data_IF_503337419979
#
_entry.id   IF_503337419979
#
_cell.length_a   1.000
_cell.length_b   1.000
_cell.length_c   1.000
_cell.angle_alpha   90.00
_cell.angle_beta   90.00
_cell.angle_gamma   90.00
#
_symmetry.space_group_name_H-M   'P 1'
#
loop_
_entity.id
_entity.type
_entity.pdbx_description
1 polymer ?
#
# COMPACT_ATOMS: atom_id res chain seq x y z
N UNK A 1 38.12 -22.97 35.44
CA UNK A 1 37.13 -22.20 35.66
C UNK A 1 37.38 -20.75 35.28
N UNK A 2 36.68 -20.61 33.18
CA UNK A 2 36.15 -19.48 32.68
C UNK A 2 35.13 -18.44 32.66
N UNK A 3 34.93 -17.99 33.69
CA UNK A 3 33.78 -16.73 33.37
C UNK A 3 33.99 -16.16 32.25
N UNK A 4 33.13 -16.44 31.64
CA UNK A 4 32.84 -15.62 30.27
C UNK A 4 32.29 -13.85 30.92
N UNK A 5 32.54 -13.02 30.54
CA UNK A 5 32.15 -11.68 30.68
C UNK A 5 30.60 -11.47 29.61
N UNK A 6 29.48 -11.35 30.46
CA UNK A 6 28.00 -10.48 29.73
C UNK A 6 28.18 -9.75 28.62
N UNK A 7 27.91 -10.00 27.36
CA UNK A 7 27.71 -9.40 26.26
C UNK A 7 26.88 -7.72 26.53
N UNK A 8 27.63 -7.27 26.17
CA UNK A 8 26.99 -5.65 26.53
C UNK A 8 25.09 -5.84 25.75
N UNK A 9 24.94 -4.84 26.71
CA UNK A 9 23.12 -4.71 26.11
C UNK A 9 23.09 -3.87 25.18
N UNK A 10 22.08 -4.04 24.17
CA UNK A 10 22.18 -3.27 23.08
C UNK A 10 21.83 -1.86 23.22
N UNK A 11 22.58 -1.54 22.84
CA UNK A 11 22.59 -0.04 22.50
C UNK A 11 20.80 1.06 22.48
N UNK A 12 20.41 1.41 23.17
CA UNK A 12 18.96 2.28 23.11
C UNK A 12 18.87 2.88 21.44
N UNK A 13 17.78 2.45 21.56
CA UNK A 13 17.30 3.05 19.75
C UNK A 13 17.44 4.96 19.55
N UNK A 14 18.27 5.23 19.08
CA UNK A 14 18.58 6.35 18.76
C UNK A 14 17.06 7.50 18.92
N UNK A 15 17.08 8.32 19.97
CA UNK A 15 15.99 9.26 19.94
C UNK A 15 15.77 10.02 18.59
N UNK A 16 14.97 10.01 17.98
CA UNK A 16 14.64 10.92 16.74
C UNK A 16 15.11 12.68 17.33
N UNK A 17 16.43 13.16 16.57
CA UNK A 17 17.33 14.29 16.73
C UNK A 17 16.11 15.48 16.64
N UNK A 18 16.07 16.58 18.14
CA UNK A 18 14.94 17.35 18.22
C UNK A 18 14.57 18.26 17.13
N UNK A 19 15.28 18.74 16.47
CA UNK A 19 15.53 19.37 14.89
C UNK A 19 15.18 19.08 13.54
N UNK A 20 14.97 17.78 13.30
CA UNK A 20 14.29 16.94 12.20
C UNK A 20 13.23 17.05 12.78
N UNK A 21 12.88 16.84 13.68
CA UNK A 21 11.59 16.75 14.27
C UNK A 21 10.63 17.96 14.34
N UNK A 22 11.72 19.00 14.11
CA UNK A 22 10.92 20.59 13.86
C UNK A 22 10.84 20.99 12.67
N UNK A 23 11.41 20.64 11.74
CA UNK A 23 11.31 20.80 10.26
C UNK A 23 10.19 19.98 9.87
N UNK A 24 10.33 18.89 10.19
CA UNK A 24 8.74 17.94 9.66
C UNK A 24 7.66 18.22 10.39
N UNK A 25 7.54 18.98 11.61
CA UNK A 25 6.55 19.50 12.17
C UNK A 25 5.94 20.94 11.58
N UNK A 26 6.99 21.38 10.88
CA UNK A 26 6.74 22.63 10.61
C UNK A 26 6.03 22.90 9.20
N UNK A 27 6.84 21.38 8.15
CA UNK A 27 6.04 21.24 6.91
C UNK A 27 5.01 20.67 7.21
N UNK A 28 5.16 20.13 7.96
CA UNK A 28 3.11 19.31 7.91
C UNK A 28 1.73 20.43 8.52
N UNK A 29 2.39 21.28 9.64
CA UNK A 29 1.45 22.26 9.90
C UNK A 29 0.91 22.92 8.74
N UNK A 30 2.40 23.75 8.14
CA UNK A 30 2.13 24.17 6.72
C UNK A 30 1.09 23.65 5.14
N UNK A 31 1.77 22.43 5.27
CA UNK A 31 0.88 21.82 4.49
C UNK A 31 -0.30 22.01 4.87
N UNK A 32 -0.51 21.06 5.91
CA UNK A 32 -2.44 21.19 6.66
C UNK A 32 -2.99 22.37 6.30
N UNK A 33 -2.13 23.55 6.46
CA UNK A 33 -3.39 24.95 7.09
C UNK A 33 -3.62 25.49 5.32
N UNK A 34 -2.47 25.41 4.56
CA UNK A 34 -1.98 25.99 2.71
C UNK A 34 -2.80 24.91 2.11
N UNK A 35 -2.51 23.42 1.81
CA UNK A 35 -2.79 23.22 1.26
C UNK A 35 -3.82 21.78 1.55
N UNK A 36 -3.56 21.26 2.19
CA UNK A 36 -4.99 20.15 2.49
C UNK A 36 -6.49 20.67 2.83
N UNK A 37 -6.54 21.40 3.91
CA UNK A 37 -7.58 21.76 4.40
C UNK A 37 -7.96 22.96 3.30
N UNK A 38 -7.46 24.07 2.60
CA UNK A 38 -8.36 24.07 1.31
C UNK A 38 -8.45 22.91 0.50
N UNK A 39 -7.99 22.02 -0.11
CA UNK A 39 -8.29 20.80 -1.06
C UNK A 39 -9.71 20.45 -0.21
N UNK A 40 -9.67 19.80 0.52
CA UNK A 40 -10.63 19.12 1.53
C UNK A 40 -11.71 20.27 1.06
N UNK A 41 -12.13 21.31 1.57
CA UNK A 41 -13.18 22.08 1.29
C UNK A 41 -13.61 22.46 0.49
N UNK A 42 -13.04 22.32 -0.49
CA UNK A 42 -13.16 22.46 -2.60
C UNK A 42 -13.96 21.42 -2.72
N UNK A 43 -13.00 20.15 -2.53
CA UNK A 43 -13.99 18.83 -2.45
C UNK A 43 -15.42 18.77 -2.02
N UNK A 44 -15.34 19.27 -0.98
CA UNK A 44 -16.68 19.42 -0.32
C UNK A 44 -17.82 20.06 -0.77
N UNK A 45 -17.50 21.37 -1.34
CA UNK A 45 -18.23 22.29 -2.15
C UNK A 45 -18.69 21.31 -3.48
N UNK A 46 -17.49 20.75 -3.92
CA UNK A 46 -17.81 20.00 -5.42
C UNK A 46 -19.11 19.24 -5.20
N UNK A 47 -18.79 18.37 -4.43
CA UNK A 47 -19.26 17.06 -4.08
C UNK A 47 -21.67 17.77 -3.34
N UNK A 48 -21.15 18.95 -2.77
CA UNK A 48 -22.82 19.33 -2.46
C UNK A 48 -23.61 19.89 -3.54
N UNK A 49 -22.28 20.78 -4.74
CA UNK A 49 -23.08 21.53 -5.67
C UNK A 49 -23.22 20.56 -6.65
N UNK A 50 -22.45 19.60 -6.61
CA UNK A 50 -22.58 18.27 -7.39
C UNK A 50 -23.99 17.54 -7.60
N UNK A 51 -24.70 17.22 -5.58
CA UNK A 51 -25.47 16.48 -5.36
C UNK A 51 -26.85 17.77 -5.81
N UNK A 52 -27.23 19.24 -5.18
CA UNK A 52 -27.61 19.75 -4.94
C UNK A 52 -28.56 20.50 -6.04
N UNK A 53 -27.41 20.50 -7.17
CA UNK A 53 -27.52 21.67 -8.38
C UNK A 53 -27.60 20.25 -9.99
N UNK A 54 -26.48 19.89 -9.81
CA UNK A 54 -26.67 18.86 -10.76
C UNK A 54 -27.46 17.48 -10.57
N UNK A 55 -27.48 16.48 -9.61
CA UNK A 55 -28.15 15.12 -9.82
C UNK A 55 -29.80 15.52 -9.58
N UNK A 56 -29.83 16.33 -8.77
CA UNK A 56 -31.52 17.03 -8.34
C UNK A 56 -31.85 17.65 -9.66
N UNK A 57 -31.35 18.57 -10.63
CA UNK A 57 -32.05 18.93 -11.60
C UNK A 57 -32.00 17.60 -12.61
N UNK A 58 -31.26 17.17 -12.50
CA UNK A 58 -31.08 16.00 -13.72
C UNK A 58 -31.95 15.20 -13.41
N UNK A 59 -32.34 14.72 -11.84
CA UNK A 59 -33.46 13.67 -11.42
C UNK A 59 -34.65 14.12 -12.04
N UNK A 60 -34.85 15.59 -11.40
CA UNK A 60 -36.45 16.64 -11.46
C UNK A 60 -36.75 16.04 -13.09
N UNK A 61 -36.09 16.53 -14.11
CA UNK A 61 -35.93 16.10 -15.24
C UNK A 61 -36.49 14.60 -15.94
N UNK A 62 -35.97 14.07 -15.49
CA UNK A 62 -36.01 12.12 -15.85
C UNK A 62 -37.48 12.32 -15.17
N UNK A 63 -37.92 12.48 -13.72
CA UNK A 63 -38.95 11.99 -13.59
C UNK A 63 -40.31 12.40 -14.25
N UNK A 64 -40.32 13.89 -14.45
CA UNK A 64 -40.89 14.34 -15.67
C UNK A 64 -40.91 13.70 -17.20
N UNK A 65 -39.95 13.23 -17.58
CA UNK A 65 -39.78 12.38 -18.40
C UNK A 65 -40.70 10.89 -18.19
N UNK A 66 -40.83 10.88 -17.46
CA UNK A 66 -41.26 9.07 -16.50
C UNK A 66 -40.35 8.37 -16.60
N UNK A 67 -38.36 8.54 -16.66
CA UNK A 67 -37.99 7.70 -17.09
C UNK A 67 -37.70 7.16 -15.42
N UNK A 68 -37.97 5.97 -15.03
CA UNK A 68 -37.55 5.30 -13.93
C UNK A 68 -35.96 4.70 -13.72
N UNK A 69 -35.84 4.09 -14.69
CA UNK A 69 -34.56 3.78 -14.61
C UNK A 69 -33.28 5.00 -15.06
N UNK A 70 -33.52 6.21 -14.94
CA UNK A 70 -32.74 7.30 -15.13
C UNK A 70 -33.01 7.82 -13.11
N UNK A 71 -34.14 8.06 -13.02
CA UNK A 71 -34.50 8.61 -11.36
C UNK A 71 -33.49 7.69 -10.72
N UNK A 72 -33.64 6.08 -11.00
CA UNK A 72 -33.00 5.38 -9.98
C UNK A 72 -31.68 5.31 -10.03
N UNK A 73 -30.95 5.62 -11.18
CA UNK A 73 -29.24 5.76 -11.51
C UNK A 73 -28.99 7.11 -10.76
N UNK A 74 -29.79 8.32 -10.45
CA UNK A 74 -29.14 9.48 -10.18
C UNK A 74 -29.43 9.08 -8.75
N UNK A 75 -30.38 8.48 -8.28
CA UNK A 75 -30.55 8.45 -6.48
C UNK A 75 -29.18 7.47 -6.43
N UNK A 76 -28.59 6.88 -6.47
CA UNK A 76 -27.52 5.63 -6.86
C UNK A 76 -26.51 6.80 -6.73
N UNK A 77 -26.25 7.51 -7.45
CA UNK A 77 -25.33 8.43 -7.73
C UNK A 77 -25.16 9.23 -6.50
N UNK A 78 -26.26 9.92 -6.25
CA UNK A 78 -26.40 10.88 -5.02
C UNK A 78 -25.84 10.13 -3.59
N UNK A 79 -26.41 8.89 -3.37
CA UNK A 79 -26.20 7.95 -2.21
C UNK A 79 -24.34 7.60 -2.18
N UNK A 80 -24.09 7.35 -3.25
CA UNK A 80 -22.65 7.45 -3.42
C UNK A 80 -22.01 8.51 -3.04
N UNK A 81 -22.26 9.80 -3.60
CA UNK A 81 -21.43 10.79 -3.05
C UNK A 81 -21.72 11.33 -1.94
N UNK A 82 -22.91 10.84 -1.14
CA UNK A 82 -23.25 11.09 0.21
C UNK A 82 -22.41 10.29 1.07
N UNK A 83 -22.38 8.93 0.64
CA UNK A 83 -21.62 8.14 1.37
C UNK A 83 -20.30 8.31 1.07
N UNK A 84 -19.46 9.08 0.64
CA UNK A 84 -17.83 9.55 0.27
C UNK A 84 -17.55 8.63 -1.04
N UNK A 85 -18.09 7.98 -1.88
CA UNK A 85 -17.31 7.22 -2.47
C UNK A 85 -16.83 7.60 -3.44
N UNK A 86 -17.44 9.21 -4.16
CA UNK A 86 -17.11 9.71 -5.07
C UNK A 86 -17.47 9.73 -6.47
N UNK A 87 -17.05 9.99 -7.69
CA UNK A 87 -17.87 9.76 -8.88
C UNK A 87 -16.42 8.69 -9.54
N UNK A 88 -16.71 7.97 -9.89
CA UNK A 88 -16.08 7.01 -10.99
C UNK A 88 -15.61 7.45 -11.79
N UNK A 89 -14.19 7.35 -11.78
CA UNK A 89 -13.07 7.24 -12.97
C UNK A 89 -13.61 7.22 -14.24
N UNK A 90 -14.63 6.03 -14.68
CA UNK A 90 -14.82 5.54 -16.01
C UNK A 90 -16.44 5.51 -15.82
N UNK A 91 -17.38 5.57 -17.05
CA UNK A 91 -18.55 5.22 -16.70
C UNK A 91 -18.81 4.21 -17.89
N UNK A 92 -20.08 3.56 -17.04
CA UNK A 92 -20.33 2.00 -17.90
C UNK A 92 -21.25 2.50 -19.19
N UNK A 93 -21.15 1.66 -19.98
CA UNK A 93 -21.99 1.66 -21.08
C UNK A 93 -23.81 2.05 -21.10
N UNK A 94 -23.91 1.42 -19.93
CA UNK A 94 -25.65 0.87 -19.33
C UNK A 94 -25.81 2.63 -18.68
N UNK A 95 -24.94 3.63 -18.28
CA UNK A 95 -25.47 4.13 -17.39
C UNK A 95 -26.23 5.74 -18.68
N UNK A 96 -27.11 6.41 -18.11
CA UNK A 96 -27.46 7.38 -18.65
C UNK A 96 -26.85 8.35 -19.27
N UNK A 97 -27.39 9.11 -20.52
CA UNK A 97 -26.02 9.75 -21.39
C UNK A 97 -26.48 11.17 -20.08
N UNK A 98 -27.17 11.46 -19.37
CA UNK A 98 -27.01 13.03 -18.51
C UNK A 98 -26.38 13.12 -17.31
N UNK A 99 -26.27 11.25 -16.83
CA UNK A 99 -25.00 10.94 -15.45
C UNK A 99 -23.54 10.92 -16.36
N UNK A 100 -23.52 10.22 -17.54
CA UNK A 100 -22.56 10.97 -18.39
C UNK A 100 -22.03 12.19 -18.48
N UNK A 101 -22.53 12.81 -18.39
CA UNK A 101 -22.25 14.40 -19.03
C UNK A 101 -21.82 15.09 -17.08
N UNK A 102 -22.82 14.76 -16.44
CA UNK A 102 -22.80 15.14 -15.48
C UNK A 102 -21.26 14.78 -14.79
N UNK A 103 -21.19 13.31 -14.17
CA UNK A 103 -20.04 13.21 -14.05
C UNK A 103 -18.57 13.95 -15.21
N UNK A 104 -18.63 13.92 -16.27
CA UNK A 104 -17.62 14.73 -16.88
C UNK A 104 -17.53 15.63 -16.05
N UNK A 105 -18.06 16.58 -16.02
CA UNK A 105 -18.15 17.96 -15.48
C UNK A 105 -17.50 17.92 -14.19
N UNK A 106 -17.79 16.98 -13.47
CA UNK A 106 -17.76 16.68 -11.97
C UNK A 106 -16.03 16.56 -12.06
N UNK A 107 -15.55 15.78 -12.69
CA UNK A 107 -14.39 15.19 -13.06
C UNK A 107 -13.60 16.51 -13.52
N UNK A 108 -13.70 17.29 -14.30
CA UNK A 108 -12.97 18.35 -14.72
C UNK A 108 -12.56 19.42 -13.89
N UNK A 109 -13.61 19.73 -13.28
CA UNK A 109 -13.61 20.52 -11.45
C UNK A 109 -12.83 19.68 -10.61
N UNK A 110 -12.79 18.72 -10.31
CA UNK A 110 -12.19 17.46 -9.40
C UNK A 110 -10.33 17.86 -10.03
N UNK A 111 -10.21 17.75 -11.22
CA UNK A 111 -8.70 17.71 -11.66
C UNK A 111 -8.49 19.31 -11.44
N UNK A 112 -9.27 19.79 -12.16
CA UNK A 112 -8.80 21.54 -11.52
C UNK A 112 -8.19 21.44 -9.88
N UNK A 113 -9.26 21.11 -9.06
CA UNK A 113 -8.88 21.54 -7.38
C UNK A 113 -7.75 20.65 -7.34
N UNK A 114 -7.69 19.25 -7.72
CA UNK A 114 -6.11 18.54 -7.91
C UNK A 114 -4.73 19.09 -8.07
N UNK A 115 -5.13 20.08 -9.61
CA UNK A 115 -4.25 20.63 -9.79
C UNK A 115 -3.51 22.22 -8.96
N UNK A 116 -4.67 22.80 -8.44
CA UNK A 116 -4.61 23.62 -7.70
C UNK A 116 -3.20 23.43 -6.14
N UNK A 117 -4.08 21.98 -5.92
CA UNK A 117 -3.51 21.49 -4.38
C UNK A 117 -1.96 21.30 -4.85
N UNK A 118 -1.57 20.91 -5.81
CA UNK A 118 -0.52 20.24 -6.39
C UNK A 118 0.56 21.29 -6.48
N UNK A 119 -0.19 22.63 -7.54
CA UNK A 119 0.47 23.56 -7.89
C UNK A 119 1.47 24.59 -5.85
N UNK A 120 0.28 24.35 -5.01
CA UNK A 120 0.36 25.07 -3.88
C UNK A 120 1.59 23.77 -3.35
N UNK A 121 1.48 22.56 -3.16
CA UNK A 121 2.46 21.43 -2.13
C UNK A 121 3.69 21.58 -3.38
N UNK A 122 3.84 21.97 -4.52
CA UNK A 122 5.28 21.92 -5.08
C UNK A 122 6.28 23.54 -4.25
N UNK A 123 5.91 23.98 -3.80
CA UNK A 123 7.02 24.87 -2.88
C UNK A 123 7.23 24.65 -1.90
N UNK A 124 6.33 24.27 -1.58
CA UNK A 124 6.50 23.60 0.10
C UNK A 124 7.55 22.76 0.55
N UNK A 125 7.50 21.43 -0.47
CA UNK A 125 8.41 20.45 -1.07
C UNK A 125 9.67 20.92 -1.02
N UNK A 126 9.66 22.37 -2.13
CA UNK A 126 11.16 23.27 -2.51
C UNK A 126 11.83 23.42 -0.92
N UNK A 127 11.01 24.30 0.03
CA UNK A 127 11.24 24.58 0.94
C UNK A 127 12.03 23.77 1.87
N UNK A 128 11.48 22.56 2.12
CA UNK A 128 11.39 21.44 2.85
C UNK A 128 12.99 20.42 2.37
N UNK A 129 12.96 20.66 1.10
CA UNK A 129 14.41 19.69 0.42
C UNK A 129 15.42 20.56 0.65
N UNK A 130 15.17 22.36 0.49
CA UNK A 130 16.33 22.76 0.82
C UNK A 130 16.66 22.80 2.43
N UNK A 131 15.69 22.81 3.14
CA UNK A 131 16.03 22.36 4.67
C UNK A 131 16.95 21.34 4.97
N UNK A 132 16.23 20.05 4.58
CA UNK A 132 17.26 18.70 4.56
C UNK A 132 18.65 18.91 4.18
N UNK A 133 18.55 19.91 2.60
CA UNK A 133 19.71 19.70 2.14
C UNK A 133 20.96 20.04 3.28
N UNK A 134 20.50 21.12 3.56
CA UNK A 134 21.62 22.24 5.32
C UNK A 134 21.29 21.52 5.88
N UNK A 135 21.09 20.14 6.44
CA UNK A 135 20.67 19.46 7.42
C UNK A 135 21.86 18.61 7.17
N UNK A 136 21.49 17.59 6.34
CA UNK A 136 22.58 17.04 5.76
C UNK A 136 23.99 17.44 5.57
N UNK A 137 24.27 18.17 5.28
CA UNK A 137 25.65 19.16 4.96
C UNK A 137 26.01 19.28 6.64
N UNK A 138 25.19 19.89 7.72
CA UNK A 138 25.78 19.73 8.56
C UNK A 138 26.14 18.79 9.59
N UNK A 139 25.32 17.67 9.61
CA UNK A 139 25.64 16.57 10.06
C UNK A 139 26.97 15.86 9.16
N UNK A 140 27.26 15.71 8.29
CA UNK A 140 27.89 15.68 7.20
C UNK A 140 29.85 16.37 8.07
N UNK A 141 29.35 17.61 8.18
CA UNK A 141 30.57 18.47 8.45
C UNK A 141 30.97 17.92 10.26
N UNK A 142 29.87 17.50 10.85
CA UNK A 142 29.77 17.23 11.99
C UNK A 142 30.53 16.32 11.99
N UNK A 143 30.75 14.90 11.28
CA UNK A 143 31.29 13.68 11.37
C UNK A 143 29.99 12.81 11.62
N UNK A 144 28.85 12.98 11.61
CA UNK A 144 27.56 12.30 11.98
C UNK A 144 27.09 11.57 10.66
N UNK A 145 27.89 10.84 10.26
CA UNK A 145 28.01 9.75 8.62
C UNK A 145 26.52 9.73 8.66
N UNK A 146 26.43 8.44 9.52
CA UNK A 146 25.65 7.66 9.46
C UNK A 146 23.56 8.28 9.61
N UNK A 147 23.81 9.32 10.36
CA UNK A 147 22.67 10.35 10.84
C UNK A 147 22.30 10.96 9.25
N UNK A 148 23.39 11.61 8.69
CA UNK A 148 23.86 12.53 7.57
C UNK A 148 23.04 11.05 6.27
N UNK A 149 23.44 10.11 6.36
CA UNK A 149 22.75 8.97 5.03
C UNK A 149 21.31 9.22 5.11
N UNK A 150 20.96 8.65 6.72
CA UNK A 150 19.20 8.33 6.84
C UNK A 150 18.75 9.48 6.17
N UNK A 151 19.10 10.81 6.86
CA UNK A 151 18.76 12.20 6.48
C UNK A 151 18.83 12.65 4.80
N UNK A 152 19.57 12.17 3.96
CA UNK A 152 19.47 12.03 2.65
C UNK A 152 18.46 11.08 1.97
N UNK A 153 18.58 9.84 2.66
CA UNK A 153 17.50 8.95 2.13
C UNK A 153 15.97 9.70 2.21
N UNK A 154 15.90 10.31 3.46
CA UNK A 154 14.50 11.01 3.38
C UNK A 154 14.15 11.87 2.44
N UNK A 155 15.62 13.19 2.12
CA UNK A 155 15.40 14.17 1.08
C UNK A 155 15.38 13.95 -0.16
N UNK A 156 15.99 12.38 -0.75
CA UNK A 156 15.57 11.71 -1.72
C UNK A 156 14.11 11.45 -2.16
N UNK A 157 13.78 10.53 -1.01
CA UNK A 157 11.93 10.41 -1.16
C UNK A 157 11.02 12.03 -1.39
N UNK A 158 11.34 12.85 -0.72
CA UNK A 158 10.77 14.43 -1.09
C UNK A 158 11.24 14.51 -2.27
N UNK A 159 12.27 14.36 -2.62
CA UNK A 159 12.36 14.79 -3.98
C UNK A 159 11.73 14.41 -4.98
N UNK A 160 11.82 13.01 -5.34
CA UNK A 160 10.75 12.23 -5.79
C UNK A 160 9.24 12.52 -6.24
N UNK A 161 8.99 12.61 -4.54
CA UNK A 161 7.24 13.17 -4.65
C UNK A 161 7.44 14.69 -5.05
N UNK A 162 8.31 15.29 -5.21
CA UNK A 162 8.61 16.78 -5.51
C UNK A 162 8.22 16.74 -7.36
N UNK A 163 9.40 16.00 -8.09
CA UNK A 163 9.53 15.71 -9.21
C UNK A 163 8.31 15.18 -9.82
N UNK A 164 7.39 14.26 -9.01
CA UNK A 164 5.91 14.04 -9.21
C UNK A 164 4.99 14.75 -9.39
N UNK A 165 4.94 15.85 -8.60
CA UNK A 165 3.98 17.23 -9.04
C UNK A 165 4.41 18.22 -10.23
N UNK A 166 5.34 17.97 -10.37
CA UNK A 166 6.16 18.67 -11.60
C UNK A 166 5.71 18.09 -13.49
N UNK A 167 5.30 16.46 -13.33
CA UNK A 167 4.69 16.48 -14.64
C UNK A 167 3.07 16.90 -15.26
N UNK A 168 2.99 17.91 -15.85
CA UNK A 168 1.49 18.55 -16.14
C UNK A 168 0.51 17.86 -16.43
N UNK A 169 -0.57 17.75 -15.16
CA UNK A 169 -1.40 16.38 -15.52
C UNK A 169 -0.99 15.34 -15.44
N UNK A 170 -1.47 14.69 -13.66
CA UNK A 170 -0.38 13.53 -13.14
C UNK A 170 -0.65 12.58 -14.32
N UNK A 171 1.07 11.78 -14.89
CA UNK A 171 1.22 10.92 -15.67
C UNK A 171 0.30 10.57 -16.93
N UNK A 172 -0.05 11.39 -17.83
CA UNK A 172 -1.05 11.16 -18.64
C UNK A 172 -0.66 9.68 -19.11
N UNK A 173 -0.60 8.77 -18.89
CA UNK A 173 -0.26 7.09 -19.68
C UNK A 173 -0.24 7.67 -20.74
N UNK A 174 0.71 6.82 -21.77
CA UNK A 174 0.88 7.46 -22.70
C UNK A 174 -0.42 7.00 -23.80
N UNK A 175 -0.58 8.10 -24.82
CA UNK A 175 -1.93 7.97 -25.66
C UNK A 175 -1.75 5.96 -26.65
N UNK A 176 -2.46 5.65 -26.05
CA UNK A 176 -2.71 4.17 -27.11
C UNK A 176 -2.57 2.81 -26.13
N UNK A 177 -2.65 3.73 -24.67
CA UNK A 177 -2.57 1.98 -23.47
C UNK A 177 -3.61 1.23 -23.75
N UNK A 178 -3.15 -0.20 -24.34
CA UNK A 178 -4.18 -1.25 -24.48
C UNK A 178 -4.80 -1.04 -22.98
N UNK A 179 -6.28 -1.61 -22.94
CA UNK A 179 -6.85 -1.53 -21.43
C UNK A 179 -6.07 -3.01 -20.88
N UNK A 180 -6.55 -3.43 -19.77
CA UNK A 180 -5.45 -4.42 -18.66
C UNK A 180 -6.22 -5.74 -19.66
N UNK A 181 -5.36 -6.79 -19.76
CA UNK A 181 -5.94 -7.76 -20.23
C UNK A 181 -6.66 -8.46 -19.09
N UNK A 182 -8.06 -8.66 -19.48
CA UNK A 182 -8.86 -9.57 -18.75
C UNK A 182 -8.19 -11.25 -17.91
N UNK A 183 -7.72 -11.81 -18.98
CA UNK A 183 -6.62 -12.66 -18.39
C UNK A 183 -5.38 -12.45 -17.88
N UNK A 184 -4.96 -11.68 -17.05
CA UNK A 184 -4.12 -11.51 -16.66
C UNK A 184 -2.66 -10.51 -17.79
N UNK A 185 -1.22 -10.52 -16.56
CA UNK A 185 -0.27 -9.58 -17.51
C UNK A 185 0.82 -10.51 -16.58
N UNK A 186 2.27 -10.35 -17.35
CA UNK A 186 3.33 -10.97 -16.86
C UNK A 186 4.09 -10.37 -17.76
N UNK A 187 4.94 -9.26 -16.19
CA UNK A 187 5.94 -8.35 -16.41
C UNK A 187 7.53 -9.17 -16.79
N UNK A 188 7.99 -7.82 -16.70
CA UNK A 188 9.72 -8.18 -17.39
C UNK A 188 10.41 -9.03 -16.94
N UNK A 189 9.98 -9.06 -15.48
CA UNK A 189 10.67 -9.80 -14.49
C UNK A 189 9.48 -11.28 -14.23
N UNK A 190 8.88 -11.48 -15.14
CA UNK A 190 8.07 -12.61 -15.12
C UNK A 190 7.11 -12.77 -13.78
N UNK A 191 6.79 -11.76 -13.23
CA UNK A 191 5.69 -11.43 -11.87
C UNK A 191 4.39 -11.39 -12.69
N UNK A 192 3.19 -12.43 -12.73
CA UNK A 192 1.98 -12.11 -13.16
C UNK A 192 1.21 -11.49 -12.49
N UNK A 193 -0.22 -10.64 -12.84
CA UNK A 193 -0.63 -10.42 -12.16
C UNK A 193 -1.99 -10.36 -13.07
N UNK A 194 -3.32 -10.56 -12.07
CA UNK A 194 -4.89 -10.78 -12.60
C UNK A 194 -5.47 -9.37 -11.73
N UNK A 195 -6.17 -9.03 -12.63
CA UNK A 195 -7.44 -8.31 -12.31
C UNK A 195 -8.47 -8.42 -11.13
N UNK A 196 -7.91 -7.80 -10.57
CA UNK A 196 -9.27 -7.98 -8.69
C UNK A 196 -10.38 -6.78 -8.79
N UNK A 197 -11.81 -7.83 -9.03
CA UNK A 197 -12.76 -7.23 -8.86
C UNK A 197 -13.00 -5.97 -7.69
N UNK A 198 -13.60 -4.89 -8.02
CA UNK A 198 -13.73 -3.91 -6.79
C UNK A 198 -12.39 -3.21 -7.21
N UNK A 199 -11.59 -3.05 -7.74
CA UNK A 199 -10.67 -2.60 -7.90
C UNK A 199 -10.05 -1.66 -9.13
N UNK A 200 -9.35 -0.92 -9.23
CA UNK A 200 -7.98 -0.44 -10.69
C UNK A 200 -7.71 -0.83 -11.01
N UNK A 201 -6.65 -2.08 -10.12
CA UNK A 201 -5.44 -2.34 -10.17
C UNK A 201 -6.00 -3.89 -10.51
N UNK A 202 -4.39 -4.17 -10.79
CA UNK A 202 -4.61 -5.66 -11.00
C UNK A 202 -3.10 -6.18 -9.90
N UNK A 203 -3.48 -7.16 -9.28
CA UNK A 203 -2.32 -7.26 -8.34
C UNK A 203 -1.70 -8.56 -8.80
N UNK A 204 0.04 -8.67 -8.14
CA UNK A 204 0.48 -9.44 -8.96
C UNK A 204 0.34 -10.87 -7.75
N UNK A 205 0.60 -11.93 -8.62
CA UNK A 205 -0.35 -13.10 -7.83
C UNK A 205 0.17 -13.55 -6.56
N UNK A 206 1.57 -13.41 -6.02
CA UNK A 206 2.72 -13.40 -5.53
C UNK A 206 3.12 -12.61 -4.99
N UNK A 207 4.08 -12.81 -3.66
CA UNK A 207 4.78 -11.54 -2.75
C UNK A 207 6.29 -11.45 -4.15
N UNK A 208 6.30 -10.27 -3.50
CA UNK A 208 7.95 -10.05 -4.54
C UNK A 208 8.97 -11.01 -3.79
N UNK A 209 9.55 -11.32 -5.10
CA UNK A 209 10.69 -12.65 -4.74
C UNK A 209 11.84 -12.22 -4.61
N UNK A 210 12.52 -13.00 -3.94
CA UNK A 210 14.20 -12.10 -3.77
C UNK A 210 14.91 -11.81 -5.20
N UNK A 211 14.39 -13.09 -6.33
CA UNK A 211 14.94 -13.10 -7.60
C UNK A 211 14.52 -11.72 -8.21
N UNK A 212 13.33 -11.06 -8.24
CA UNK A 212 13.20 -10.02 -8.62
C UNK A 212 13.56 -8.59 -8.11
N UNK A 213 13.71 -8.85 -6.68
CA UNK A 213 14.22 -7.55 -5.95
C UNK A 213 15.82 -7.42 -6.17
N UNK A 214 16.49 -9.30 -6.51
CA UNK A 214 18.11 -8.90 -6.63
C UNK A 214 18.35 -8.37 -7.77
N UNK A 215 17.04 -8.84 -9.08
CA UNK A 215 17.28 -7.71 -10.14
C UNK A 215 17.43 -6.16 -10.06
N UNK A 216 16.24 -5.83 -9.38
CA UNK A 216 16.64 -4.31 -8.81
C UNK A 216 17.73 -3.77 -8.40
N UNK A 217 18.10 -4.63 -7.54
CA UNK A 217 19.38 -4.23 -6.10
C UNK A 217 20.63 -4.14 -7.14
N UNK A 218 20.46 -5.01 -8.51
CA UNK A 218 21.53 -5.06 -9.66
C UNK A 218 22.02 -3.69 -10.46
N UNK A 219 20.27 -3.42 -10.31
CA UNK A 219 20.36 -2.26 -11.20
C UNK A 219 20.49 -1.07 -10.61
N UNK A 220 20.40 -0.64 -9.23
CA UNK A 220 20.48 0.53 -8.23
C UNK A 220 21.99 -0.01 -7.52
N UNK A 221 22.86 0.39 -7.64
CA UNK A 221 23.91 0.48 -6.89
C UNK A 221 23.58 1.22 -5.31
N UNK A 222 24.03 0.65 -4.20
CA UNK A 222 23.26 1.52 -2.87
C UNK A 222 22.32 1.08 -2.60
N UNK A 223 21.46 0.08 -2.76
CA UNK A 223 20.83 -0.71 -2.11
C UNK A 223 21.00 -1.14 -0.97
N UNK A 224 20.02 -0.55 0.15
CA UNK A 224 20.34 -1.84 1.37
C UNK A 224 20.38 -3.24 0.93
N UNK A 225 20.98 -3.75 1.93
CA UNK A 225 21.44 -4.99 1.84
C UNK A 225 20.89 -6.08 2.88
N UNK A 226 19.99 -5.77 4.00
CA UNK A 226 19.16 -6.11 4.28
C UNK A 226 18.49 -7.59 4.29
N UNK A 227 18.02 -7.63 2.71
CA UNK A 227 17.70 -8.77 2.88
C UNK A 227 18.13 -10.19 2.18
N UNK A 228 19.72 -9.69 2.12
CA UNK A 228 20.48 -10.67 1.52
C UNK A 228 20.62 -12.23 2.89
N UNK A 229 20.64 -11.76 4.23
CA UNK A 229 21.21 -12.11 4.95
C UNK A 229 20.18 -12.50 6.34
N UNK A 230 18.74 -12.40 5.35
CA UNK A 230 17.74 -12.13 6.75
C UNK A 230 17.81 -13.46 7.32
N UNK A 231 17.19 -13.93 8.89
CA UNK A 231 17.19 -15.06 9.45
C UNK A 231 16.45 -14.69 11.00
N UNK A 232 16.01 -15.81 10.95
CA UNK A 232 15.04 -16.31 12.23
C UNK A 232 15.46 -17.57 13.32
N UNK A 233 16.25 -16.63 14.10
CA UNK A 233 16.34 -18.07 15.32
C UNK A 233 17.81 -18.69 14.53
N UNK A 234 18.41 -18.07 13.75
CA UNK A 234 19.59 -19.16 12.99
C UNK A 234 18.97 -19.88 12.05
N UNK A 235 17.93 -19.62 11.52
CA UNK A 235 17.20 -20.67 10.50
C UNK A 235 17.24 -19.09 9.06
N UNK A 236 17.73 -19.28 7.90
CA UNK A 236 17.96 -18.15 7.37
C UNK A 236 16.23 -17.83 6.60
N UNK A 237 15.99 -17.02 5.91
CA UNK A 237 14.81 -16.46 5.75
C UNK A 237 14.95 -16.03 4.43
N UNK A 238 13.95 -16.01 3.36
CA UNK A 238 14.23 -15.35 2.02
C UNK A 238 15.36 -15.66 1.58
N UNK A 239 15.98 -17.01 1.54
CA UNK A 239 17.20 -16.70 0.66
C UNK A 239 17.87 -17.32 -0.09
N UNK A 240 16.55 -18.19 -1.26
CA UNK A 240 16.34 -19.06 -2.23
C UNK A 240 15.39 -17.80 -3.52
N UNK A 241 16.05 -17.55 -4.26
CA UNK A 241 15.16 -17.32 -5.59
C UNK A 241 13.90 -16.77 -5.75
N UNK A 242 12.90 -18.39 -5.54
CA UNK A 242 11.72 -18.29 -5.27
C UNK A 242 11.10 -17.97 -4.15
N UNK A 243 11.63 -18.09 -2.96
CA UNK A 243 10.82 -17.26 -1.71
C UNK A 243 10.92 -15.85 -1.74
N UNK A 244 9.95 -14.96 -0.96
CA UNK A 244 9.73 -13.77 -0.92
C UNK A 244 11.05 -13.14 -0.32
N UNK A 245 11.21 -11.95 -0.84
CA UNK A 245 12.55 -10.78 -0.65
C UNK A 245 12.13 -10.54 0.98
N UNK A 246 12.83 -10.33 1.98
CA UNK A 246 12.56 -10.10 3.72
C UNK A 246 13.30 -9.10 3.64
N UNK A 247 13.47 -8.36 5.43
CA UNK A 247 14.26 -7.52 5.59
C UNK A 247 13.73 -5.94 4.54
N UNK A 248 12.62 -6.22 3.83
CA UNK A 248 12.60 -4.71 3.38
C UNK A 248 11.71 -3.93 4.36
N UNK A 249 12.30 -2.37 4.16
CA UNK A 249 11.90 -1.43 4.82
C UNK A 249 10.82 -0.67 3.39
N UNK A 250 9.90 -0.09 4.25
CA UNK A 250 8.53 0.64 3.22
C UNK A 250 8.74 1.00 2.14
N UNK A 251 10.16 2.21 2.46
CA UNK A 251 10.41 2.59 1.24
C UNK A 251 11.59 2.15 0.31
N UNK A 252 11.76 1.00 0.72
CA UNK A 252 12.48 0.21 -0.37
C UNK A 252 11.43 -0.31 -1.34
N UNK A 253 10.58 -1.15 -1.05
CA UNK A 253 9.22 -1.42 -1.28
C UNK A 253 9.03 -0.36 -2.02
N UNK A 254 8.61 0.90 -2.02
CA UNK A 254 8.38 1.60 -2.84
C UNK A 254 9.27 2.07 -4.47
N UNK A 255 10.56 2.14 -3.79
CA UNK A 255 11.55 2.07 -4.74
C UNK A 255 12.48 1.21 -5.55
N UNK A 256 11.27 0.43 -5.10
CA UNK A 256 11.55 -1.21 -6.03
C UNK A 256 10.23 -0.88 -7.03
N UNK A 257 9.06 -0.34 -6.89
CA UNK A 257 8.09 0.42 -7.44
C UNK A 257 8.08 1.05 -8.72
N UNK A 258 8.83 2.18 -8.20
CA UNK A 258 9.22 3.28 -9.19
C UNK A 258 10.21 2.72 -10.01
N UNK A 259 10.98 2.45 -9.66
CA UNK A 259 12.03 1.37 -10.52
C UNK A 259 11.83 0.64 -11.78
N UNK A 260 10.11 -0.48 -11.37
CA UNK A 260 9.76 -1.28 -12.20
C UNK A 260 9.01 -0.52 -13.09
N UNK A 261 8.54 0.96 -12.73
CA UNK A 261 7.85 1.82 -13.39
C UNK A 261 8.52 2.74 -14.31
N UNK A 262 9.17 2.80 -14.03
CA UNK A 262 9.97 3.35 -15.12
C UNK A 262 10.26 2.67 -16.17
N UNK A 263 11.06 1.74 -15.66
CA UNK A 263 12.01 0.48 -16.88
C UNK A 263 10.32 -0.01 -17.55
N UNK A 264 9.37 -0.25 -17.29
CA UNK A 264 8.11 -0.82 -18.11
C UNK A 264 7.15 0.37 -18.76
N UNK A 265 7.56 1.69 -18.53
CA UNK A 265 6.51 2.84 -19.19
C UNK A 265 5.42 2.34 -18.48
N UNK A 266 5.26 1.74 -17.00
CA UNK A 266 3.71 1.60 -16.69
C UNK A 266 3.28 2.14 -14.92
N UNK A 267 2.81 1.92 -14.30
CA UNK A 267 2.85 2.62 -13.18
C UNK A 267 2.20 1.04 -11.75
N UNK A 268 3.36 0.81 -11.35
CA UNK A 268 3.29 -0.21 -10.31
C UNK A 268 3.78 0.83 -8.94
N UNK A 269 2.80 0.20 -7.61
CA UNK A 269 2.96 0.56 -6.79
C UNK A 269 2.39 -0.22 -5.78
N UNK A 270 2.73 -0.31 -4.58
CA UNK A 270 1.80 -1.26 -3.15
C UNK A 270 0.59 -0.64 -3.36
N UNK A 271 -0.17 -1.98 -3.06
CA UNK A 271 -1.94 -2.11 -2.56
C UNK A 271 -1.73 -1.02 -1.79
N UNK A 272 -3.41 0.07 -1.59
CA UNK A 272 -3.47 0.40 -0.52
C UNK A 272 -4.30 -0.73 0.51
N UNK A 273 -4.61 -0.40 1.93
CA UNK A 273 -4.72 -1.34 3.09
C UNK A 273 -6.21 -1.63 1.97
N UNK A 274 -7.22 -0.88 1.84
CA UNK A 274 -8.56 -1.35 0.80
C UNK A 274 -8.33 -2.50 -0.18
N UNK A 275 -7.62 -1.81 -0.91
CA UNK A 275 -7.45 -2.45 -2.37
C UNK A 275 -7.04 -4.09 -1.73
N UNK A 276 -6.29 -4.25 -0.74
CA UNK A 276 -5.42 -5.56 -0.16
C UNK A 276 -6.59 -6.48 0.53
N UNK A 277 -7.47 -5.54 1.49
CA UNK A 277 -8.64 -6.09 2.03
C UNK A 277 -9.73 -6.32 0.92
N UNK A 278 -9.64 -5.89 -0.21
CA UNK A 278 -10.85 -6.48 -1.25
C UNK A 278 -10.05 -7.88 -1.80
N UNK A 279 -8.87 -7.84 -1.87
CA UNK A 279 -7.83 -8.94 -2.77
C UNK A 279 -8.59 -10.02 -1.67
N UNK A 280 -8.26 -9.77 -0.52
CA UNK A 280 -8.00 -10.87 0.77
C UNK A 280 -9.74 -11.89 0.18
N UNK A 281 -11.01 -10.91 0.25
CA UNK A 281 -12.08 -10.70 0.10
C UNK A 281 -12.53 -10.43 1.39
N UNK A 282 -12.33 -9.68 1.79
CA UNK A 282 -13.29 -8.84 3.40
C UNK A 282 -13.78 -7.39 2.59
N UNK A 283 -13.99 -7.42 1.57
CA UNK A 283 -14.49 -5.80 1.10
C UNK A 283 -16.20 -5.63 1.73
N UNK A 284 -17.24 -7.01 1.82
CA UNK A 284 -18.27 -6.61 2.18
C UNK A 284 -18.43 -6.98 4.05
N UNK A 285 -17.57 -7.02 4.40
CA UNK A 285 -17.18 -7.49 6.14
C UNK A 285 -16.61 -6.26 6.51
N UNK A 286 -16.06 -5.33 5.92
CA UNK A 286 -15.53 -3.94 6.16
C UNK A 286 -16.17 -2.81 5.55
N UNK A 287 -16.71 -2.00 6.90
CA UNK A 287 -17.57 -1.00 6.73
C UNK A 287 -16.49 0.34 6.46
N UNK A 288 -16.06 1.26 5.66
CA UNK A 288 -15.14 2.12 5.30
C UNK A 288 -15.74 3.29 5.49
N UNK A 289 -15.98 4.02 6.32
CA UNK A 289 -16.50 5.48 6.12
C UNK A 289 -15.28 6.68 6.21
N UNK A 290 -15.67 8.24 5.88
CA UNK A 290 -14.56 8.94 6.06
C UNK A 290 -14.26 9.27 7.30
N UNK A 291 -13.04 9.07 7.17
CA UNK A 291 -12.12 9.64 8.97
C UNK A 291 -12.03 8.48 9.17
N UNK A 292 -12.35 6.79 8.69
CA UNK A 292 -11.86 5.68 9.07
C UNK A 292 -10.40 5.27 9.14
N UNK A 293 -9.12 4.82 9.87
CA UNK A 293 -8.20 4.41 9.39
C UNK A 293 -7.90 2.88 9.65
N UNK A 294 -6.77 2.65 9.32
CA UNK A 294 -6.61 0.99 9.36
C UNK A 294 -6.47 0.64 10.28
N UNK A 295 -6.10 1.59 11.46
CA UNK A 295 -5.92 0.86 12.72
C UNK A 295 -7.63 0.48 13.72
N UNK A 296 -8.43 1.60 13.18
CA UNK A 296 -9.81 1.02 13.57
C UNK A 296 -10.65 -0.05 12.67
N UNK A 297 -10.03 -0.57 12.18
CA UNK A 297 -10.53 -1.46 11.45
C UNK A 297 -10.02 -2.81 11.69
N UNK A 298 -9.28 -2.73 12.20
CA UNK A 298 -8.03 -3.69 13.05
C UNK A 298 -9.22 -5.02 13.66
N UNK A 299 -8.87 -6.19 13.13
CA UNK A 299 -9.75 -7.16 14.33
C UNK A 299 -11.49 -6.45 14.39
N UNK A 300 -11.94 -6.20 13.45
CA UNK A 300 -13.46 -5.72 13.45
C UNK A 300 -13.98 -7.07 13.08
N UNK A 301 -13.72 -7.92 11.92
CA UNK A 301 -14.04 -9.28 11.64
C UNK A 301 -13.27 -10.17 12.27
N UNK A 302 -13.60 -10.85 13.03
CA UNK A 302 -12.80 -11.85 13.97
C UNK A 302 -13.35 -13.82 13.57
N UNK A 303 -13.99 -13.76 11.94
CA UNK A 303 -14.42 -14.83 11.77
C UNK A 303 -13.50 -15.60 10.56
N UNK A 304 -13.30 -14.43 9.60
CA UNK A 304 -12.66 -14.87 8.66
C UNK A 304 -10.98 -14.35 7.98
N UNK A 305 -10.80 -15.96 7.82
CA UNK A 305 -8.88 -15.93 7.46
C UNK A 305 -8.56 -16.24 5.90
N UNK A 306 -7.78 -16.44 5.62
CA UNK A 306 -7.22 -16.50 4.19
C UNK A 306 -7.47 -17.15 3.61
N UNK A 307 -7.44 -18.80 4.27
CA UNK A 307 -7.68 -19.67 3.24
C UNK A 307 -9.34 -19.78 4.08
N UNK A 308 -10.05 -20.48 3.15
CA UNK A 308 -11.82 -20.70 3.06
C UNK A 308 -12.00 -21.74 4.61
N UNK A 309 -11.41 -21.90 5.55
CA UNK A 309 -11.60 -22.37 7.02
C UNK A 309 -11.81 -21.61 8.28
N UNK A 310 -11.40 -22.34 9.55
CA UNK A 310 -11.65 -21.65 11.00
C UNK A 310 -10.30 -21.98 11.49
N UNK A 311 -9.84 -21.26 12.43
CA UNK A 311 -8.76 -21.41 13.01
C UNK A 311 -8.56 -22.62 14.12
N UNK A 312 -8.20 -22.84 13.90
CA UNK A 312 -6.65 -23.52 13.71
C UNK A 312 -6.58 -23.90 12.27
N UNK A 313 -6.28 -24.04 11.26
CA UNK A 313 -6.06 -24.55 10.11
C UNK A 313 -5.79 -26.36 10.14
N UNK A 314 -6.42 -26.89 9.19
CA UNK A 314 -5.61 -28.02 8.95
C UNK A 314 -4.62 -28.61 7.85
N UNK A 315 -3.95 -29.48 8.28
CA UNK A 315 -3.24 -29.74 7.64
C UNK A 315 -3.51 -30.37 5.86
N UNK A 316 -4.93 -30.46 5.70
CA UNK A 316 -5.15 -30.71 4.25
C UNK A 316 -5.71 -29.59 4.33
N UNK A 317 -6.07 -28.43 4.51
CA UNK A 317 -6.28 -27.08 4.41
C UNK A 317 -5.32 -26.41 3.26
N UNK A 318 -3.95 -26.88 3.40
CA UNK A 318 -2.66 -25.99 2.34
C UNK A 318 -3.02 -24.48 2.62
N UNK A 319 -3.11 -23.82 3.87
CA UNK A 319 -3.77 -22.58 4.54
C UNK A 319 -2.89 -21.74 4.35
N UNK A 320 -1.42 -21.72 4.00
CA UNK A 320 -0.11 -20.97 4.31
C UNK A 320 0.72 -21.16 5.05
N UNK A 321 1.86 -21.05 5.17
CA UNK A 321 2.92 -21.10 6.31
C UNK A 321 2.71 -19.71 7.37
N UNK A 322 2.66 -20.61 8.25
CA UNK A 322 2.48 -20.08 9.61
C UNK A 322 3.37 -20.32 10.88
N UNK A 323 3.23 -19.77 11.65
CA UNK A 323 3.95 -20.35 12.75
C UNK A 323 3.27 -21.70 13.43
N UNK A 324 3.89 -22.79 12.87
CA UNK A 324 3.65 -23.94 13.28
C UNK A 324 4.52 -25.12 13.62
N UNK A 325 4.15 -26.60 13.51
CA UNK A 325 5.28 -27.62 13.86
C UNK A 325 6.47 -27.38 13.76
N UNK A 326 6.53 -27.18 12.14
CA UNK A 326 8.00 -26.60 11.45
C UNK A 326 8.76 -25.58 12.20
N UNK A 327 8.57 -24.45 12.05
CA UNK A 327 8.53 -23.65 12.76
C UNK A 327 9.15 -23.81 14.33
N UNK A 328 7.96 -24.22 15.02
CA UNK A 328 8.15 -24.51 16.83
C UNK A 328 9.21 -25.53 16.89
N UNK A 329 9.87 -26.16 15.63
CA UNK A 329 10.97 -27.33 15.83
C UNK A 329 12.45 -26.89 15.95
N UNK A 330 12.40 -25.09 15.37
CA UNK A 330 13.88 -24.87 14.98
C UNK A 330 13.48 -23.02 15.88
N UNK A 331 12.19 -22.74 16.29
CA UNK A 331 11.96 -21.10 16.80
C UNK A 331 12.23 -21.39 18.53
N UNK A 332 12.95 -20.79 19.10
CA UNK A 332 12.43 -20.53 20.66
C UNK A 332 11.10 -20.08 21.24
N UNK A 333 10.30 -19.35 19.91
CA UNK A 333 8.99 -19.01 20.21
C UNK A 333 7.71 -19.92 21.27
N UNK A 334 7.18 -19.39 22.12
CA UNK A 334 6.14 -20.87 22.51
C UNK A 334 5.20 -20.82 21.64
N UNK A 335 4.80 -19.59 20.73
CA UNK A 335 3.55 -19.80 20.38
C UNK A 335 3.42 -19.96 18.68
N UNK A 336 3.08 -21.46 18.61
CA UNK A 336 2.60 -21.62 17.56
C UNK A 336 1.51 -22.57 17.32
N UNK A 337 1.01 -22.72 16.39
CA UNK A 337 -0.25 -24.18 16.03
C UNK A 337 0.35 -25.26 16.02
N UNK A 338 -0.22 -26.04 16.98
CA UNK A 338 0.19 -27.48 17.10
C UNK A 338 -0.44 -28.38 16.34
N UNK A 339 -1.37 -28.19 15.76
CA UNK A 339 -2.26 -29.29 14.99
C UNK A 339 -1.64 -29.16 13.43
N UNK A 340 -0.66 -28.13 12.78
CA UNK A 340 -0.90 -27.70 11.58
C UNK A 340 0.82 -28.35 11.77
N UNK A 341 1.18 -28.41 10.32
CA UNK A 341 2.43 -28.77 9.82
C UNK A 341 2.62 -28.00 8.40
N UNK A 342 3.29 -27.16 7.88
CA UNK A 342 3.18 -26.61 6.67
C UNK A 342 4.85 -27.19 6.07
N UNK A 343 5.49 -27.75 6.78
CA UNK A 343 7.01 -27.94 6.57
C UNK A 343 7.94 -26.96 5.86
N UNK A 344 7.80 -26.15 6.65
CA UNK A 344 8.61 -24.52 6.69
C UNK A 344 8.70 -23.99 7.60
N UNK A 345 9.84 -24.15 8.43
CA UNK A 345 10.24 -23.39 9.75
C UNK A 345 10.60 -21.79 9.65
N UNK A 346 10.44 -21.19 8.43
CA UNK A 346 10.57 -20.09 8.13
C UNK A 346 9.71 -19.95 6.68
N UNK A 347 10.54 -18.78 6.13
CA UNK A 347 9.64 -18.28 4.82
C UNK A 347 9.63 -19.91 3.70
N UNK A 348 8.89 -19.87 3.02
CA UNK A 348 7.99 -20.72 2.20
C UNK A 348 8.60 -20.44 0.21
N UNK A 349 8.94 -20.93 -0.70
CA UNK A 349 9.02 -20.95 -2.15
C UNK A 349 7.32 -19.77 -2.46
N UNK A 350 7.15 -18.26 -2.82
CA UNK A 350 6.10 -18.26 -3.25
C UNK A 350 5.45 -19.43 -4.06
N UNK A 351 3.73 -19.64 -3.34
CA UNK A 351 2.81 -20.64 -4.44
C UNK A 351 3.47 -21.97 -3.77
N UNK A 352 3.14 -21.91 -3.18
CA UNK A 352 3.78 -23.34 -2.13
C UNK A 352 2.23 -23.73 -1.76
N UNK A 353 0.82 -23.00 -1.43
CA UNK A 353 0.11 -23.26 -1.04
C UNK A 353 -0.78 -23.17 -1.81
N UNK A 354 -2.30 -23.34 -1.48
CA UNK A 354 -3.70 -22.82 -2.60
C UNK A 354 -3.73 -21.36 -2.43
N UNK A 355 -4.52 -21.17 -3.99
CA UNK A 355 -4.43 -19.46 -4.16
C UNK A 355 -5.94 -19.39 -3.43
N UNK A 356 -6.49 -18.40 -3.28
CA UNK A 356 -7.44 -17.95 -2.58
C UNK A 356 -8.58 -17.51 -4.32
N UNK A 357 -9.78 -17.96 -3.99
CA UNK A 357 -10.62 -17.90 -5.25
C UNK A 357 -10.16 -16.51 -6.05
N UNK A 358 -10.07 -15.60 -5.84
CA UNK A 358 -9.15 -14.53 -7.07
C UNK A 358 -8.02 -15.26 -7.59
N UNK A 359 -7.02 -15.88 -7.04
CA UNK A 359 -5.57 -16.89 -8.10
C UNK A 359 -4.53 -16.01 -7.45
N UNK A 360 -5.05 -15.85 -6.07
CA UNK A 360 -3.87 -14.79 -5.52
C UNK A 360 -3.07 -15.76 -4.46
N UNK A 361 -2.11 -16.08 -4.29
CA UNK A 361 -1.26 -16.87 -3.21
C UNK A 361 -0.81 -16.11 -2.28
N UNK A 362 -0.68 -16.77 -1.18
CA UNK A 362 0.28 -16.04 -0.10
C UNK A 362 -0.73 -15.08 0.54
N UNK A 363 -1.60 -15.08 0.45
CA UNK A 363 -2.71 -13.70 0.88
C UNK A 363 -2.41 -14.00 2.84
N UNK A 364 -1.83 -14.94 3.13
CA UNK A 364 -1.80 -14.51 4.64
C UNK A 364 -0.97 -15.90 4.62
N UNK A 365 -0.15 -15.23 5.90
CA UNK A 365 1.34 -15.62 6.40
C UNK A 365 2.31 -15.59 5.37
N UNK A 366 3.79 -16.80 5.29
CA UNK A 366 4.38 -16.28 4.83
C UNK A 366 5.60 -15.23 5.21
N UNK A 367 5.06 -14.01 4.38
CA UNK A 367 5.72 -12.63 4.98
C UNK A 367 4.34 -11.60 4.94
N UNK A 368 4.90 -10.75 6.26
CA UNK A 368 3.87 -9.49 6.36
C UNK A 368 4.02 -8.45 5.08
N UNK A 369 2.90 -8.23 4.49
CA UNK A 369 3.06 -7.34 3.07
C UNK A 369 3.05 -5.76 3.54
N UNK A 370 3.71 -4.97 3.09
CA UNK A 370 3.69 -4.04 3.08
C UNK A 370 2.63 -3.00 2.12
N UNK A 371 1.68 -2.30 2.61
CA UNK A 371 0.63 -1.30 1.96
C UNK A 371 1.00 -0.13 2.21
N UNK A 372 0.12 0.71 1.26
CA UNK A 372 0.50 2.24 1.01
C UNK A 372 0.23 3.14 2.19
N UNK A 373 -0.78 2.65 2.76
CA UNK A 373 -1.17 3.46 3.98
C UNK A 373 -1.01 3.40 4.96
N UNK A 374 -1.13 4.88 5.69
CA UNK A 374 -0.59 5.10 7.13
C UNK A 374 -1.15 4.48 8.31
N UNK A 375 -1.31 3.63 9.43
CA UNK A 375 -1.75 2.90 10.41
C UNK A 375 -2.83 3.32 11.06
N UNK A 376 -2.37 4.80 11.54
CA UNK A 376 -3.22 5.61 12.34
C UNK A 376 -3.23 7.19 11.51
N UNK A 377 -3.92 7.94 12.23
CA UNK A 377 -3.65 9.64 12.32
C UNK A 377 -2.41 10.33 12.71
N UNK A 378 -1.54 9.34 13.45
CA UNK A 378 0.27 10.16 13.57
C UNK A 378 0.71 9.81 12.48
N UNK A 379 0.34 8.90 11.47
CA UNK A 379 0.87 8.94 10.18
C UNK A 379 2.66 8.53 10.82
N UNK A 380 2.61 7.98 11.84
CA UNK A 380 4.15 7.31 11.91
C UNK A 380 4.70 6.09 11.72
N UNK A 381 3.64 5.58 11.17
CA UNK A 381 3.75 3.76 10.92
C UNK A 381 3.27 3.81 9.93
N UNK A 382 3.56 2.83 8.93
CA UNK A 382 2.85 2.27 7.94
C UNK A 382 2.11 0.72 8.14
N UNK A 383 0.89 0.42 7.44
CA UNK A 383 0.13 -1.02 7.70
C UNK A 383 1.12 -1.86 6.92
N UNK A 384 1.17 -2.83 7.56
CA UNK A 384 1.47 -4.71 7.56
C UNK A 384 0.20 -5.34 7.26
N UNK A 385 -0.03 -6.25 5.82
CA UNK A 385 -0.95 -7.37 6.43
C UNK A 385 -0.42 -9.10 5.63
N UNK A 386 -1.52 -9.15 6.40
CA UNK A 386 -1.19 -10.96 5.79
C UNK A 386 -0.67 -11.97 7.39
N UNK A 387 -0.38 -11.51 7.77
CA UNK A 387 0.68 -11.91 8.88
C UNK A 387 1.94 -12.70 8.02
N UNK A 388 2.70 -13.52 8.90
CA UNK A 388 3.47 -14.25 8.02
C UNK A 388 3.84 -15.58 8.88
N UNK A 389 4.96 -15.93 8.84
CA UNK A 389 5.99 -17.54 9.33
C UNK A 389 5.87 -17.60 10.86
N UNK A 390 6.18 -16.61 11.49
CA UNK A 390 6.37 -16.30 12.92
C UNK A 390 4.83 -15.77 13.67
N UNK A 391 3.67 -16.17 13.17
CA UNK A 391 2.64 -15.63 13.50
C UNK A 391 1.31 -16.57 13.31
N UNK A 392 0.41 -16.59 14.55
CA UNK A 392 -0.68 -17.35 14.70
C UNK A 392 -1.88 -17.05 15.14
N UNK A 393 -2.94 -18.11 15.16
CA UNK A 393 -4.47 -17.12 16.14
C UNK A 393 -5.03 -15.87 15.32
N UNK A 394 -5.08 -14.98 16.08
CA UNK A 394 -5.97 -13.80 15.98
C UNK A 394 -5.07 -13.00 14.69
N UNK A 395 -3.47 -13.19 15.18
CA UNK A 395 -2.75 -12.48 13.95
C UNK A 395 -2.84 -12.92 12.49
N UNK A 396 -3.52 -13.75 12.27
CA UNK A 396 -3.86 -14.41 10.75
C UNK A 396 -4.96 -14.45 10.45
N UNK A 397 -6.22 -13.46 11.23
CA UNK A 397 -7.14 -12.67 10.81
C UNK A 397 -7.35 -12.36 9.79
N UNK A 398 -7.72 -12.50 8.36
CA UNK A 398 -8.03 -11.32 7.39
C UNK A 398 -7.92 -9.77 7.42
N UNK A 399 -8.81 -9.51 8.70
CA UNK A 399 -9.20 -8.01 9.03
C UNK A 399 -7.88 -7.72 10.01
N UNK A 400 -6.92 -8.36 10.34
CA UNK A 400 -5.68 -8.21 11.23
C UNK A 400 -4.94 -6.86 10.78
N UNK A 401 -4.67 -6.06 10.98
CA UNK A 401 -3.17 -4.93 10.65
C UNK A 401 -2.29 -4.77 11.78
N UNK A 402 -1.19 -5.10 11.03
CA UNK A 402 0.13 -5.19 11.78
C UNK A 402 0.67 -3.49 11.42
N UNK A 403 1.70 -3.19 12.03
CA UNK A 403 2.50 -1.88 12.09
C UNK A 403 3.78 -1.94 11.98
N UNK A 404 4.39 -0.68 10.96
CA UNK A 404 5.83 -0.68 11.30
C UNK A 404 6.80 0.64 10.92
N UNK A 405 7.16 1.38 11.63
CA UNK A 405 8.07 2.24 10.88
C UNK A 405 8.47 2.31 9.24
N UNK A 406 8.63 3.19 8.91
CA UNK A 406 8.46 3.05 7.18
C UNK A 406 10.16 2.68 6.64
N UNK A 407 11.04 3.14 7.41
CA UNK A 407 12.39 3.30 7.65
C UNK A 407 12.93 1.61 8.25
N UNK A 408 11.78 0.52 8.96
CA UNK A 408 12.24 -0.67 9.66
C UNK A 408 12.15 -1.93 8.70
N UNK A 409 12.92 -2.55 8.53
CA UNK A 409 13.12 -4.11 7.58
C UNK A 409 13.36 -5.07 8.23
N UNK A 410 12.11 -5.59 8.96
CA UNK A 410 12.32 -6.90 9.44
C UNK A 410 12.46 -8.18 8.80
N UNK A 411 12.63 -9.10 9.23
CA UNK A 411 13.17 -10.49 8.62
C UNK A 411 12.15 -10.71 7.96
N UNK A 412 10.85 -10.66 8.39
CA UNK A 412 9.40 -10.97 7.75
C UNK A 412 8.61 -9.74 7.45
N UNK A 413 8.99 -8.94 7.26
CA UNK A 413 8.29 -7.99 6.12
C UNK A 413 8.83 -8.20 4.86
N UNK A 414 8.30 -8.48 3.68
CA UNK A 414 8.09 -8.38 2.63
C UNK A 414 7.14 -7.25 1.63
N UNK A 415 6.41 -7.49 0.62
CA UNK A 415 5.22 -6.63 0.00
C UNK A 415 5.01 -7.37 -1.13
N UNK A 416 3.98 -7.04 -1.88
CA UNK A 416 3.46 -7.23 -3.29
C UNK A 416 2.84 -6.12 -3.72
N UNK A 417 2.99 -6.04 -5.25
CA UNK A 417 2.48 -4.73 -6.08
C UNK A 417 1.56 -5.34 -6.98
N UNK A 418 1.16 -4.21 -6.76
CA UNK A 418 -0.21 -3.97 -8.04
C UNK A 418 0.41 -3.21 -9.18
N UNK A 419 -0.42 -3.37 -10.32
CA UNK A 419 0.04 -2.94 -11.55
C UNK A 419 -1.26 -1.65 -11.77
N UNK A 420 -1.67 -0.75 -11.64
CA UNK A 420 -2.57 0.20 -12.35
C UNK A 420 -3.11 -0.28 -13.85
N UNK A 421 -4.34 0.07 -13.54
CA UNK A 421 -5.24 0.14 -14.86
C UNK A 421 -4.58 1.80 -15.61
N UNK A 422 -4.29 1.61 -17.02
CA UNK A 422 -4.08 2.71 -17.84
C UNK A 422 -5.25 3.13 -17.60
N UNK A 423 -4.87 4.74 -16.95
CA UNK A 423 -6.10 5.51 -16.72
C UNK A 423 -6.28 5.80 -18.55
N UNK A 424 -7.21 5.60 -19.07
CA UNK A 424 -7.96 5.77 -20.34
C UNK A 424 -8.17 7.45 -19.80
N UNK A 425 -7.55 8.16 -20.76
CA UNK A 425 -7.59 9.90 -20.65
C UNK A 425 -8.99 9.97 -21.46
N UNK A 426 -10.12 10.73 -20.74
CA UNK A 426 -11.02 10.70 -21.58
C UNK A 426 -11.12 11.46 -22.57
#
# INVERSE_FOLDING_TARGET
ENKSAPLPAPAPAAEPQPQLSKLEAGFRARYESDVQKPFLTAIAGLNQSYVANGIARARAAAQAKGSLSEVTAFDVEKAAIENGEGVPAADAETIPAALKDLRATYRLALAKISTERDAKTAPLLDVYLKALDADVAGLTKAGKIEEAKQLYSQRQEIAARREALSVPGGAAAPVGAKPLPKDGFTNSLGMKFLPVKGTDVMFCIHETRRQDYATYAAANPGTAENWKNAGHDGVPCGHEDNHPVVGIRWVDAQAFCAWLSKKEGKTYRLPTDEEWSIAVGLSRLETRSKGITPSMLSDQERETYPWSGKYPPKSTDQAGNYADLAFGAKSQSPGFISGYDDGFPTTSPVMSFKPNKLGLFDMGGNVLEWVEDWYDESQTVRVLRGGSFIDSSTNLLSSHRFFDGPTLGRHFNGFRIVLEAPKIAP
#
